data_IF_378920353620
#
_entry.id   IF_378920353620
#
_cell.length_a   1.000
_cell.length_b   1.000
_cell.length_c   1.000
_cell.angle_alpha   90.00
_cell.angle_beta   90.00
_cell.angle_gamma   90.00
#
_symmetry.space_group_name_H-M   'P 1'
#
loop_
_entity.id
_entity.type
_entity.pdbx_description
1 polymer ?
#
# COMPACT_ATOMS: atom_id res chain seq x y z
N UNK A 1 -89.80 -9.34 -22.21
CA UNK A 1 -89.18 -8.52 -22.91
C UNK A 1 -87.36 -8.84 -22.01
N UNK A 2 -86.93 -9.08 -23.36
CA UNK A 2 -86.02 -9.63 -23.16
C UNK A 2 -84.40 -9.16 -23.41
N UNK A 3 -83.53 -8.97 -22.71
CA UNK A 3 -82.53 -7.97 -22.97
C UNK A 3 -80.90 -8.94 -23.56
N UNK A 4 -80.79 -8.91 -24.74
CA UNK A 4 -79.69 -9.43 -24.70
C UNK A 4 -78.30 -8.68 -25.11
N UNK A 5 -77.61 -9.76 -23.59
CA UNK A 5 -76.19 -9.07 -23.61
C UNK A 5 -75.49 -9.60 -24.69
N UNK A 6 -74.36 -8.42 -25.15
CA UNK A 6 -73.50 -8.81 -26.71
C UNK A 6 -72.15 -8.63 -25.69
N UNK A 7 -70.74 -9.64 -25.49
CA UNK A 7 -70.19 -9.47 -25.06
C UNK A 7 -69.25 -9.54 -26.29
N UNK A 8 -68.34 -8.31 -27.13
CA UNK A 8 -67.16 -7.80 -27.83
C UNK A 8 -66.30 -8.03 -27.67
N UNK A 9 -66.08 -8.77 -28.27
CA UNK A 9 -64.01 -9.47 -28.08
C UNK A 9 -63.45 -7.91 -28.58
N UNK A 10 -62.74 -7.34 -28.02
CA UNK A 10 -61.78 -6.18 -28.24
C UNK A 10 -59.85 -6.80 -27.91
N UNK A 11 -59.71 -7.50 -28.83
CA UNK A 11 -58.08 -7.95 -29.13
C UNK A 11 -57.42 -6.77 -29.49
N UNK A 12 -57.24 -6.03 -28.44
CA UNK A 12 -56.19 -4.87 -28.83
C UNK A 12 -54.58 -5.08 -29.09
N UNK A 13 -53.87 -4.21 -30.11
CA UNK A 13 -52.62 -4.86 -30.20
C UNK A 13 -52.28 -3.68 -28.77
N UNK A 14 -52.43 -3.14 -28.07
CA UNK A 14 -51.88 -2.51 -27.03
C UNK A 14 -51.69 -3.53 -25.73
N UNK A 15 -52.71 -3.91 -25.56
CA UNK A 15 -53.03 -5.27 -24.81
C UNK A 15 -51.19 -6.18 -24.54
N UNK A 16 -50.76 -6.72 -25.85
CA UNK A 16 -49.94 -7.62 -26.08
C UNK A 16 -48.76 -7.07 -25.77
N UNK A 17 -48.64 -5.77 -26.12
CA UNK A 17 -47.48 -5.02 -25.66
C UNK A 17 -47.14 -4.67 -24.10
N UNK A 18 -49.00 -4.56 -23.49
CA UNK A 18 -48.19 -4.55 -21.86
C UNK A 18 -48.05 -5.58 -21.25
N UNK A 19 -48.56 -6.72 -21.78
CA UNK A 19 -48.27 -7.80 -21.26
C UNK A 19 -46.44 -8.23 -21.37
N UNK A 20 -46.10 -7.63 -22.58
CA UNK A 20 -44.56 -8.35 -22.66
C UNK A 20 -44.21 -7.73 -21.92
N UNK A 21 -44.14 -5.53 -21.77
CA UNK A 21 -43.91 -4.94 -20.96
C UNK A 21 -43.35 -5.29 -19.33
N UNK A 22 -44.72 -6.09 -18.75
CA UNK A 22 -44.95 -6.33 -17.22
C UNK A 22 -44.19 -7.49 -17.53
N UNK A 23 -44.14 -8.72 -17.87
CA UNK A 23 -43.30 -9.93 -17.74
C UNK A 23 -41.47 -9.60 -17.96
N UNK A 24 -41.55 -8.85 -18.78
CA UNK A 24 -39.91 -8.04 -18.51
C UNK A 24 -39.33 -7.14 -17.30
N UNK A 25 -40.57 -6.49 -16.40
CA UNK A 25 -40.51 -5.83 -15.14
C UNK A 25 -40.02 -6.59 -14.22
N UNK A 26 -41.36 -7.90 -14.40
CA UNK A 26 -41.49 -8.75 -12.78
C UNK A 26 -40.21 -9.74 -13.37
N UNK A 27 -39.59 -9.78 -14.33
CA UNK A 27 -37.78 -10.74 -14.35
C UNK A 27 -37.02 -9.71 -13.69
N UNK A 28 -37.07 -8.24 -13.79
CA UNK A 28 -35.72 -7.53 -13.26
C UNK A 28 -36.28 -7.58 -11.98
N UNK A 29 -37.30 -7.36 -11.26
CA UNK A 29 -37.50 -7.44 -9.53
C UNK A 29 -37.07 -8.56 -8.44
N UNK A 30 -36.85 -9.83 -9.31
CA UNK A 30 -35.90 -10.73 -8.72
C UNK A 30 -34.58 -10.94 -8.38
N UNK A 31 -33.63 -9.75 -8.75
CA UNK A 31 -32.38 -9.30 -8.82
C UNK A 31 -32.27 -8.68 -7.86
N UNK A 32 -31.41 -9.12 -6.57
CA UNK A 32 -30.88 -7.69 -5.92
C UNK A 32 -30.58 -6.21 -6.94
N UNK A 33 -31.01 -5.64 -6.22
CA UNK A 33 -30.44 -4.07 -6.41
C UNK A 33 -28.99 -4.15 -7.19
N UNK A 34 -28.15 -4.57 -6.20
CA UNK A 34 -26.58 -4.57 -7.02
C UNK A 34 -26.40 -5.08 -7.81
N UNK A 35 -26.58 -6.21 -7.92
CA UNK A 35 -26.62 -7.13 -9.60
C UNK A 35 -27.78 -6.20 -10.48
N UNK A 36 -28.26 -5.95 -10.70
CA UNK A 36 -28.91 -5.10 -11.34
C UNK A 36 -28.26 -3.83 -11.91
N UNK A 37 -27.63 -2.78 -10.76
CA UNK A 37 -26.68 -1.90 -11.36
C UNK A 37 -25.19 -2.27 -11.82
N UNK A 38 -24.81 -3.56 -11.49
CA UNK A 38 -23.71 -4.36 -12.30
C UNK A 38 -24.13 -4.73 -13.49
N UNK A 39 -25.19 -5.39 -13.62
CA UNK A 39 -24.79 -6.15 -15.32
C UNK A 39 -25.36 -4.56 -16.23
N UNK A 40 -25.89 -3.55 -15.80
CA UNK A 40 -26.09 -2.05 -16.64
C UNK A 40 -24.99 -1.29 -16.94
N UNK A 41 -23.98 -1.77 -16.04
CA UNK A 41 -22.81 -1.21 -16.11
C UNK A 41 -21.78 -2.12 -16.80
N UNK A 42 -22.04 -3.15 -17.08
CA UNK A 42 -21.12 -4.41 -18.02
C UNK A 42 -22.16 -4.45 -19.36
N UNK A 43 -23.32 -3.85 -19.72
CA UNK A 43 -23.96 -3.32 -20.93
C UNK A 43 -23.10 -1.94 -21.83
N UNK A 44 -23.16 -1.07 -20.88
CA UNK A 44 -22.13 -0.02 -20.83
C UNK A 44 -20.97 -0.12 -21.30
N UNK A 45 -20.00 -0.87 -20.68
CA UNK A 45 -18.90 -1.03 -21.11
C UNK A 45 -18.87 -2.40 -21.74
N UNK A 46 -19.02 -3.08 -22.80
CA UNK A 46 -18.97 -4.64 -23.20
C UNK A 46 -17.46 -4.90 -23.13
N UNK A 47 -16.82 -6.05 -22.72
CA UNK A 47 -15.52 -6.31 -22.54
C UNK A 47 -14.51 -5.97 -24.07
N UNK A 48 -14.79 -6.44 -25.20
CA UNK A 48 -14.70 -6.29 -26.15
C UNK A 48 -13.71 -4.81 -26.70
N UNK A 49 -14.55 -4.12 -25.49
CA UNK A 49 -13.90 -2.57 -25.65
C UNK A 49 -13.34 -2.08 -25.10
N UNK A 50 -13.52 -2.68 -23.83
CA UNK A 50 -12.41 -2.18 -22.68
C UNK A 50 -11.44 -3.09 -22.08
N UNK A 51 -10.81 -4.44 -22.98
CA UNK A 51 -10.24 -5.23 -22.32
C UNK A 51 -10.13 -5.75 -23.69
N UNK A 52 -8.63 -4.77 -24.46
CA UNK A 52 -8.44 -5.66 -26.04
C UNK A 52 -7.15 -6.32 -26.31
N UNK A 53 -6.49 -6.09 -24.66
CA UNK A 53 -5.09 -6.68 -24.50
C UNK A 53 -4.80 -8.31 -24.04
N UNK A 54 -5.92 -9.06 -24.08
CA UNK A 54 -5.96 -10.61 -23.84
C UNK A 54 -5.88 -10.55 -22.26
N UNK A 55 -6.17 -9.76 -21.43
CA UNK A 55 -6.44 -10.06 -20.05
C UNK A 55 -7.68 -10.69 -19.41
N UNK A 56 -7.34 -11.51 -18.44
CA UNK A 56 -8.67 -11.84 -17.61
C UNK A 56 -9.36 -11.34 -17.18
N UNK A 57 -10.19 -10.69 -17.95
CA UNK A 57 -11.72 -9.82 -17.72
C UNK A 57 -12.87 -10.66 -18.70
N UNK A 58 -14.13 -10.70 -18.62
CA UNK A 58 -15.32 -11.38 -18.86
C UNK A 58 -16.13 -9.95 -18.58
N UNK A 59 -17.59 -10.22 -18.96
CA UNK A 59 -18.56 -9.38 -18.91
C UNK A 59 -18.93 -9.12 -17.38
N UNK A 60 -18.46 -10.07 -16.21
CA UNK A 60 -18.96 -10.22 -14.91
C UNK A 60 -17.92 -9.90 -13.65
N UNK A 61 -16.60 -10.35 -14.42
CA UNK A 61 -15.32 -10.64 -13.81
C UNK A 61 -14.22 -10.20 -14.43
N UNK A 62 -13.21 -9.35 -13.10
CA UNK A 62 -11.94 -9.15 -13.44
C UNK A 62 -11.06 -10.16 -12.63
N UNK A 63 -9.71 -10.30 -13.07
CA UNK A 63 -8.83 -10.97 -12.34
C UNK A 63 -7.60 -10.38 -11.88
N UNK A 64 -7.75 -10.00 -10.47
CA UNK A 64 -5.91 -9.23 -9.89
C UNK A 64 -4.93 -10.63 -9.49
N UNK A 65 -3.94 -9.50 -9.39
CA UNK A 65 -2.99 -10.68 -8.68
C UNK A 65 -2.25 -10.06 -7.28
N UNK A 66 -2.45 -10.39 -6.21
CA UNK A 66 -1.56 -10.35 -4.67
C UNK A 66 -0.60 -11.23 -4.67
N UNK A 67 0.69 -10.42 -4.40
CA UNK A 67 2.03 -11.26 -4.65
C UNK A 67 2.70 -10.41 -3.28
N UNK A 68 2.72 -10.89 -2.19
CA UNK A 68 3.53 -10.84 -1.02
C UNK A 68 4.22 -11.82 -0.50
N UNK A 69 4.93 -11.77 0.47
CA UNK A 69 5.50 -12.59 1.68
C UNK A 69 4.58 -13.22 2.52
N UNK A 70 3.77 -14.66 2.49
CA UNK A 70 3.23 -14.68 3.54
C UNK A 70 4.11 -15.96 3.99
N UNK A 71 5.13 -16.37 3.67
CA UNK A 71 6.45 -17.26 4.29
C UNK A 71 7.65 -16.25 4.85
N UNK A 72 8.81 -17.18 5.26
CA UNK A 72 10.16 -16.53 5.40
C UNK A 72 10.46 -15.63 6.44
N UNK A 73 11.52 -14.26 6.29
CA UNK A 73 11.78 -12.93 7.17
C UNK A 73 10.53 -11.90 7.06
N UNK A 74 9.95 -11.99 6.24
CA UNK A 74 9.26 -10.79 5.69
C UNK A 74 7.67 -11.19 5.47
N UNK A 75 7.44 -11.99 6.42
CA UNK A 75 5.85 -12.31 6.54
C UNK A 75 5.98 -11.12 7.68
N UNK A 76 6.15 -11.26 8.65
CA UNK A 76 5.71 -10.22 9.86
C UNK A 76 5.41 -8.99 9.33
N UNK A 77 6.01 -8.32 8.28
CA UNK A 77 5.46 -7.14 7.74
C UNK A 77 4.71 -6.89 6.33
N UNK A 78 4.26 -8.75 5.62
CA UNK A 78 3.77 -8.38 4.70
C UNK A 78 2.15 -8.66 4.42
N UNK A 79 2.05 -9.71 5.69
CA UNK A 79 0.80 -9.89 6.16
C UNK A 79 -0.34 -9.43 6.23
N UNK A 80 -0.43 -8.31 6.38
CA UNK A 80 -1.42 -7.05 6.63
C UNK A 80 -1.58 -6.82 5.73
N UNK A 81 -0.51 -6.83 4.46
CA UNK A 81 -0.78 -6.23 3.40
C UNK A 81 -2.10 -6.88 2.73
N UNK A 82 -1.49 -8.13 2.84
CA UNK A 82 -2.53 -9.25 1.76
C UNK A 82 -4.03 -8.76 2.13
N UNK A 83 -3.63 -8.94 3.61
CA UNK A 83 -5.52 -8.68 4.26
C UNK A 83 -6.27 -7.19 3.73
N UNK A 84 -5.22 -6.18 4.10
CA UNK A 84 -5.63 -4.97 3.56
C UNK A 84 -5.85 -5.04 2.35
N UNK A 85 -5.70 -5.74 0.78
CA UNK A 85 -5.85 -5.70 0.03
C UNK A 85 -7.23 -6.49 -0.45
N UNK A 86 -7.24 -7.84 0.41
CA UNK A 86 -8.82 -8.53 0.32
C UNK A 86 -9.97 -7.55 0.80
N UNK A 87 -9.32 -6.83 2.01
CA UNK A 87 -10.81 -5.74 2.47
C UNK A 87 -11.29 -5.00 1.10
N UNK A 88 -9.86 -4.27 0.61
CA UNK A 88 -10.38 -3.33 -0.29
C UNK A 88 -11.02 -3.99 -1.56
N UNK A 89 -10.73 -5.16 -1.95
CA UNK A 89 -11.43 -5.72 -2.69
C UNK A 89 -12.82 -6.15 -2.92
N UNK A 90 -12.86 -6.56 -1.02
CA UNK A 90 -14.30 -6.84 -0.62
C UNK A 90 -15.31 -5.99 -0.66
N UNK A 91 -14.74 -4.83 -0.26
CA UNK A 91 -15.64 -3.29 -0.26
C UNK A 91 -15.54 -2.90 -1.75
N UNK A 92 -14.62 -3.18 -2.67
CA UNK A 92 -14.96 -2.54 -3.62
C UNK A 92 -16.02 -3.62 -4.55
N UNK A 93 -16.11 -4.64 -4.37
CA UNK A 93 -17.01 -5.48 -4.99
C UNK A 93 -18.69 -5.48 -4.11
N UNK A 94 -18.75 -5.05 -2.92
CA UNK A 94 -19.89 -4.64 -2.27
C UNK A 94 -20.44 -3.56 -3.33
N UNK A 95 -19.62 -2.59 -3.69
CA UNK A 95 -20.22 -1.23 -4.93
C UNK A 95 -20.51 -1.54 -6.05
N UNK A 96 -20.57 -2.83 -6.74
CA UNK A 96 -20.57 -3.08 -7.71
C UNK A 96 -19.32 -3.53 -8.85
N UNK A 97 -17.92 -3.55 -8.07
CA UNK A 97 -17.17 -3.92 -9.08
C UNK A 97 -16.64 -2.63 -9.34
N UNK A 98 -15.60 -2.76 -10.52
CA UNK A 98 -14.43 -2.24 -11.86
C UNK A 98 -15.40 -2.02 -12.97
N UNK A 99 -16.42 -0.99 -13.28
CA UNK A 99 -16.90 -1.06 -14.56
C UNK A 99 -17.88 -2.02 -15.08
N UNK A 100 -18.60 -2.77 -13.63
CA UNK A 100 -19.20 -3.85 -13.66
C UNK A 100 -19.45 -5.07 -13.48
N UNK A 101 -17.13 -5.09 -13.43
CA UNK A 101 -17.21 -6.76 -12.94
C UNK A 101 -16.65 -6.21 -11.08
N UNK A 102 -17.14 -7.40 -10.87
CA UNK A 102 -16.60 -8.41 -9.58
C UNK A 102 -14.62 -8.38 -9.89
N UNK A 103 -14.37 -7.70 -8.43
CA UNK A 103 -12.71 -8.63 -8.72
C UNK A 103 -12.53 -9.73 -8.55
N UNK A 104 -12.15 -10.94 -8.86
CA UNK A 104 -11.28 -12.19 -8.69
C UNK A 104 -9.91 -11.87 -8.43
N UNK A 105 -9.07 -12.48 -7.46
CA UNK A 105 -7.56 -12.59 -6.71
C UNK A 105 -7.21 -13.80 -7.23
N UNK A 106 -5.79 -13.85 -7.72
CA UNK A 106 -4.97 -15.23 -7.44
C UNK A 106 -3.36 -14.82 -6.83
N UNK A 107 -3.51 -15.19 -5.29
CA UNK A 107 -2.99 -14.81 -4.20
C UNK A 107 -1.31 -15.88 -4.78
N UNK A 108 -0.19 -15.46 -4.51
CA UNK A 108 1.21 -15.74 -4.59
C UNK A 108 2.35 -15.60 -3.71
N UNK A 109 2.76 -16.27 -3.27
CA UNK A 109 3.74 -16.23 -1.64
C UNK A 109 5.09 -16.04 -2.61
N UNK A 110 5.89 -15.01 -2.23
CA UNK A 110 7.27 -14.44 -2.71
C UNK A 110 7.99 -14.93 -1.60
N UNK A 111 7.85 -15.72 -0.77
CA UNK A 111 8.69 -16.97 0.32
C UNK A 111 9.82 -15.96 0.89
N UNK A 112 9.56 -14.56 0.80
CA UNK A 112 11.01 -13.30 1.45
C UNK A 112 11.93 -14.20 0.52
N UNK A 113 11.78 -14.22 -1.47
CA UNK A 113 12.78 -14.75 -2.24
C UNK A 113 12.85 -14.14 -3.11
N UNK A 114 13.41 -13.41 -3.57
CA UNK A 114 13.60 -12.38 -4.69
C UNK A 114 13.51 -13.19 -6.26
N UNK A 115 13.81 -14.20 -6.45
CA UNK A 115 13.59 -14.61 -7.62
C UNK A 115 12.36 -15.56 -7.71
N UNK A 116 11.87 -16.17 -6.58
CA UNK A 116 10.45 -16.35 -6.42
C UNK A 116 9.33 -14.78 -6.63
N UNK A 117 9.46 -14.01 -6.46
CA UNK A 117 8.80 -13.23 -6.63
C UNK A 117 9.11 -12.85 -8.05
N UNK A 118 9.86 -12.72 -8.99
CA UNK A 118 10.48 -12.61 -10.21
C UNK A 118 9.20 -13.93 -10.77
N UNK A 119 9.37 -14.93 -10.43
CA UNK A 119 9.02 -16.15 -10.93
C UNK A 119 7.12 -15.96 -10.96
N UNK A 120 6.97 -15.86 -9.93
CA UNK A 120 5.12 -15.48 -9.60
C UNK A 120 4.39 -14.35 -10.20
N UNK A 121 5.73 -13.28 -10.50
CA UNK A 121 5.23 -12.41 -11.25
C UNK A 121 4.98 -13.03 -12.96
N UNK A 122 5.89 -13.22 -13.13
CA UNK A 122 5.34 -13.73 -14.07
C UNK A 122 4.66 -14.72 -14.76
N UNK A 123 4.44 -15.60 -13.31
CA UNK A 123 2.93 -16.14 -14.23
C UNK A 123 1.96 -15.77 -13.87
N UNK A 124 1.76 -14.52 -12.90
CA UNK A 124 0.50 -13.76 -12.42
C UNK A 124 0.67 -13.21 -14.21
N UNK A 125 1.31 -12.12 -14.80
CA UNK A 125 1.18 -11.45 -16.04
C UNK A 125 1.15 -12.64 -16.77
N UNK A 126 1.21 -14.13 -17.59
CA UNK A 126 1.82 -14.24 -18.60
C UNK A 126 1.09 -15.33 -19.03
N UNK A 127 0.82 -16.51 -17.24
CA UNK A 127 -0.63 -17.34 -17.33
C UNK A 127 -1.67 -16.88 -17.33
N UNK A 128 -1.70 -16.53 -16.19
CA UNK A 128 -2.99 -16.44 -15.27
C UNK A 128 -3.60 -14.71 -16.07
N UNK A 129 -2.81 -14.16 -17.04
CA UNK A 129 -3.43 -12.51 -17.45
C UNK A 129 -3.80 -11.44 -16.44
N UNK A 130 -3.32 -11.50 -15.35
CA UNK A 130 -3.96 -10.51 -14.56
C UNK A 130 -4.01 -9.15 -14.94
N UNK A 131 -5.07 -8.41 -14.41
CA UNK A 131 -5.45 -7.20 -15.21
C UNK A 131 -4.84 -6.21 -14.32
N UNK A 132 -3.89 -6.62 -13.08
CA UNK A 132 -3.14 -5.79 -12.18
C UNK A 132 -2.41 -6.40 -11.06
N UNK A 133 -1.64 -5.88 -10.67
CA UNK A 133 -0.98 -6.77 -9.39
C UNK A 133 -0.32 -6.00 -8.21
N UNK A 134 -1.16 -6.16 -6.76
CA UNK A 134 -1.16 -5.83 -5.50
C UNK A 134 0.38 -6.34 -5.10
N UNK A 135 1.11 -5.97 -4.64
CA UNK A 135 2.37 -6.46 -3.95
C UNK A 135 3.91 -5.75 -4.21
N UNK A 136 4.54 -6.90 -3.83
CA UNK A 136 6.03 -6.32 -3.05
C UNK A 136 5.91 -5.87 -2.14
N UNK A 137 7.00 -5.87 -1.23
CA UNK A 137 7.31 -4.65 -0.20
C UNK A 137 8.89 -4.37 -0.26
N UNK A 138 9.70 -5.88 -0.26
CA UNK A 138 11.39 -4.99 -0.85
C UNK A 138 11.42 -3.86 -1.90
N UNK A 139 12.54 -3.49 -1.20
CA UNK A 139 12.87 -2.51 -3.11
C UNK A 139 13.71 -3.86 -3.65
N UNK A 140 14.03 -4.97 -3.07
CA UNK A 140 14.55 -6.38 -3.40
C UNK A 140 14.05 -6.93 -4.65
N UNK A 141 12.65 -7.27 -3.92
CA UNK A 141 11.37 -8.09 -4.59
C UNK A 141 10.82 -7.19 -5.75
N UNK A 142 11.08 -5.66 -5.59
CA UNK A 142 10.43 -4.51 -6.46
C UNK A 142 11.04 -4.60 -7.44
N UNK A 143 12.72 -4.83 -7.44
CA UNK A 143 14.02 -4.64 -8.61
C UNK A 143 13.80 -5.83 -9.13
N UNK A 144 13.67 -7.35 -8.67
CA UNK A 144 13.52 -8.50 -9.39
C UNK A 144 12.10 -8.65 -10.15
N UNK A 145 11.10 -7.82 -9.88
CA UNK A 145 9.85 -7.73 -11.06
C UNK A 145 9.90 -7.05 -11.89
N UNK A 146 10.43 -5.32 -11.38
CA UNK A 146 10.23 -4.74 -12.31
C UNK A 146 10.70 -4.97 -14.08
N UNK A 147 11.35 -5.65 -14.50
CA UNK A 147 11.96 -6.10 -15.80
C UNK A 147 10.70 -7.02 -15.97
N UNK A 148 10.26 -7.54 -15.69
CA UNK A 148 8.98 -8.76 -16.15
C UNK A 148 7.84 -7.98 -15.83
N UNK A 149 7.80 -6.48 -15.02
CA UNK A 149 6.24 -6.00 -15.76
C UNK A 149 7.23 -4.81 -16.60
N UNK A 150 7.74 -4.87 -17.20
CA UNK A 150 8.11 -4.06 -18.68
C UNK A 150 8.05 -4.77 -19.44
N UNK A 151 8.42 -5.79 -18.98
CA UNK A 151 8.58 -6.67 -20.34
C UNK A 151 7.30 -7.34 -20.93
N UNK A 152 6.17 -7.69 -19.78
CA UNK A 152 4.95 -8.20 -20.49
C UNK A 152 4.29 -7.42 -20.07
N UNK A 153 4.44 -5.76 -20.55
CA UNK A 153 3.65 -4.52 -19.72
C UNK A 153 2.53 -4.86 -19.13
N UNK A 154 2.65 -5.34 -17.35
CA UNK A 154 2.05 -5.53 -16.60
C UNK A 154 1.74 -4.02 -15.42
N UNK A 155 1.15 -4.27 -14.65
CA UNK A 155 0.60 -2.99 -14.12
C UNK A 155 1.14 -3.63 -12.18
N UNK A 156 1.78 -2.68 -11.41
CA UNK A 156 1.90 -3.73 -10.41
C UNK A 156 1.65 -1.43 -9.44
N UNK A 157 0.84 -2.06 -8.32
CA UNK A 157 0.54 -1.24 -7.30
C UNK A 157 1.49 -1.75 -6.20
N UNK A 158 2.15 -0.73 -5.62
CA UNK A 158 3.51 -1.34 -5.01
C UNK A 158 3.69 -0.14 -3.52
N UNK A 159 3.34 -1.21 -2.42
CA UNK A 159 2.62 -0.48 -1.29
C UNK A 159 3.79 0.37 -0.20
N UNK A 160 5.18 -0.20 -0.43
CA UNK A 160 6.19 -0.02 0.64
C UNK A 160 7.00 1.79 0.47
N UNK A 161 6.95 2.36 1.01
CA UNK A 161 8.13 3.44 1.02
C UNK A 161 9.21 2.71 0.43
N UNK A 162 10.29 3.67 -0.17
CA UNK A 162 11.27 3.24 -0.42
C UNK A 162 12.33 4.44 -0.49
N UNK A 163 13.86 4.36 -1.39
CA UNK A 163 14.86 4.67 -1.51
C UNK A 163 14.65 6.00 -2.95
N UNK A 164 13.31 5.96 -3.42
CA UNK A 164 13.14 6.45 -4.66
C UNK A 164 14.51 5.92 -5.81
N UNK A 165 15.19 7.12 -6.45
CA UNK A 165 16.06 6.89 -7.89
C UNK A 165 15.08 5.62 -8.76
N UNK A 166 13.68 5.94 -8.72
CA UNK A 166 13.00 4.60 -10.07
C UNK A 166 12.09 5.41 -10.28
N UNK A 167 11.96 5.48 -11.66
CA UNK A 167 10.05 5.58 -11.83
C UNK A 167 10.05 4.29 -13.14
N UNK A 168 8.63 4.06 -12.83
CA UNK A 168 8.31 3.24 -14.43
C UNK A 168 6.67 3.17 -14.68
N UNK A 169 6.44 3.38 -15.94
CA UNK A 169 4.92 3.73 -16.48
C UNK A 169 4.13 2.49 -15.84
N UNK A 170 5.17 1.56 -15.74
CA UNK A 170 4.50 -0.20 -14.89
C UNK A 170 4.03 -0.09 -13.70
N UNK A 171 4.65 0.94 -12.34
CA UNK A 171 4.46 1.41 -11.37
C UNK A 171 4.05 1.72 -10.92
N UNK A 172 2.41 2.03 -9.84
CA UNK A 172 1.83 2.97 -9.04
C UNK A 172 2.39 2.74 -7.77
N UNK A 173 3.10 3.71 -7.07
CA UNK A 173 3.88 3.62 -6.33
C UNK A 173 3.09 4.36 -4.85
N UNK A 174 2.25 3.36 -3.96
CA UNK A 174 1.55 4.16 -3.34
C UNK A 174 2.21 4.29 -1.55
N UNK A 175 3.16 3.92 -1.42
CA UNK A 175 4.03 4.50 -0.70
C UNK A 175 4.94 5.45 -0.70
N UNK A 176 5.90 6.07 0.08
CA UNK A 176 6.59 7.38 0.04
C UNK A 176 7.90 7.03 -0.17
N UNK A 177 8.40 8.11 -1.01
CA UNK A 177 9.66 8.23 -1.07
C UNK A 177 10.52 8.80 -0.74
N UNK A 178 12.02 9.04 -0.75
CA UNK A 178 13.28 9.46 -0.44
C UNK A 178 13.12 11.02 0.25
N UNK A 179 12.09 11.84 -0.67
CA UNK A 179 12.10 13.28 -0.21
C UNK A 179 11.06 13.05 1.36
N UNK A 180 9.83 12.51 1.04
CA UNK A 180 8.65 12.44 1.75
C UNK A 180 9.31 12.23 3.25
N UNK A 181 10.42 11.14 3.33
CA UNK A 181 10.41 10.08 4.53
C UNK A 181 11.76 10.33 5.04
N UNK A 182 12.68 10.14 4.41
CA UNK A 182 13.99 10.17 4.46
C UNK A 182 15.05 11.46 5.18
N UNK A 183 14.17 12.41 3.75
CA UNK A 183 14.92 13.95 4.50
C UNK A 183 13.94 14.14 5.24
N UNK A 184 12.66 14.36 5.04
CA UNK A 184 11.59 15.01 6.28
C UNK A 184 11.76 14.73 7.23
N UNK A 185 12.22 13.19 7.40
CA UNK A 185 12.48 12.86 8.90
C UNK A 185 13.67 13.32 9.55
N UNK A 186 14.58 13.25 8.82
CA UNK A 186 15.97 13.86 9.58
C UNK A 186 15.67 15.35 9.59
N UNK A 187 15.51 16.41 8.60
CA UNK A 187 15.19 18.04 8.76
C UNK A 187 14.07 17.81 10.57
N UNK A 188 13.34 16.71 10.42
CA UNK A 188 12.48 17.14 11.61
C UNK A 188 13.12 16.44 12.89
N UNK A 189 14.05 15.48 12.79
CA UNK A 189 14.02 15.41 14.10
C UNK A 189 15.58 15.95 14.48
N UNK A 190 16.62 16.44 13.59
CA UNK A 190 17.55 17.53 13.65
C UNK A 190 16.87 19.03 14.42
N UNK A 191 15.81 19.69 13.83
CA UNK A 191 15.39 20.52 14.34
C UNK A 191 14.46 20.35 15.54
N UNK A 192 13.74 19.38 15.70
CA UNK A 192 13.44 19.24 16.85
C UNK A 192 13.87 19.19 18.05
N UNK A 193 14.86 18.16 18.00
CA UNK A 193 16.03 17.43 18.87
C UNK A 193 17.42 18.32 19.17
N UNK A 194 17.37 18.86 18.02
CA UNK A 194 19.11 19.82 18.21
C UNK A 194 20.18 18.96 17.88
N UNK A 195 19.53 17.88 17.30
CA UNK A 195 20.38 16.54 16.78
C UNK A 195 22.24 17.23 16.09
N UNK A 196 23.23 17.04 16.48
CA UNK A 196 24.70 16.87 15.75
C UNK A 196 25.18 15.95 15.21
N UNK A 197 24.95 14.63 16.09
CA UNK A 197 25.55 13.80 15.03
C UNK A 197 24.92 12.18 15.22
N UNK A 198 24.88 11.70 14.10
CA UNK A 198 24.10 10.17 13.93
C UNK A 198 24.76 9.17 13.85
N UNK A 199 24.42 7.96 14.43
CA UNK A 199 24.58 6.54 13.80
C UNK A 199 23.70 6.07 12.83
N UNK A 200 24.35 5.48 11.71
CA UNK A 200 23.74 4.72 10.66
C UNK A 200 23.35 3.57 10.57
N UNK A 201 22.15 2.99 10.98
CA UNK A 201 22.19 1.35 10.75
C UNK A 201 20.99 0.52 9.38
N UNK A 202 21.11 -0.32 9.25
CA UNK A 202 20.29 -0.98 7.85
C UNK A 202 20.74 -2.63 7.84
N UNK A 203 19.83 -3.07 7.54
CA UNK A 203 19.96 -4.06 6.59
C UNK A 203 20.38 -4.48 5.56
N UNK A 204 20.91 -5.40 4.96
CA UNK A 204 21.96 -5.71 3.91
C UNK A 204 21.58 -5.76 2.73
N UNK A 205 20.59 -4.64 2.45
CA UNK A 205 20.32 -5.12 0.80
C UNK A 205 19.72 -3.73 0.42
N UNK A 206 19.77 -3.42 -1.00
CA UNK A 206 19.78 -2.51 -1.95
C UNK A 206 18.84 -0.84 -1.22
N UNK A 207 17.36 -1.32 -0.58
CA UNK A 207 16.50 0.13 0.12
C UNK A 207 17.76 0.50 1.11
N UNK A 208 18.14 -0.35 2.44
CA UNK A 208 18.68 0.17 3.65
C UNK A 208 20.51 0.84 2.75
N UNK A 209 20.81 0.36 2.14
CA UNK A 209 22.05 1.29 1.84
C UNK A 209 21.97 2.10 1.07
N UNK A 210 21.02 2.34 0.23
CA UNK A 210 20.94 3.61 -0.31
C UNK A 210 20.18 4.56 0.14
N UNK A 211 19.01 4.07 0.71
CA UNK A 211 18.75 5.21 2.08
C UNK A 211 19.73 6.06 3.36
N UNK A 212 20.65 4.95 3.25
CA UNK A 212 21.56 5.33 4.31
C UNK A 212 22.51 6.46 3.24
N UNK A 213 22.59 5.93 2.06
CA UNK A 213 23.69 7.12 1.60
C UNK A 213 22.60 8.60 1.14
N UNK A 214 21.49 8.19 0.57
CA UNK A 214 20.65 9.39 0.72
C UNK A 214 20.56 10.37 2.32
N UNK A 215 20.83 9.50 3.57
CA UNK A 215 20.66 10.26 4.56
C UNK A 215 22.25 10.76 4.94
N UNK A 216 23.27 9.92 4.52
CA UNK A 216 24.58 10.57 5.09
C UNK A 216 24.86 12.04 4.24
N UNK A 217 24.49 11.63 2.53
CA UNK A 217 24.40 12.82 1.93
C UNK A 217 23.70 14.49 2.32
N UNK A 218 22.37 13.62 3.18
CA UNK A 218 21.93 15.12 3.71
C UNK A 218 22.48 15.25 5.16
N UNK A 219 22.73 14.55 5.68
CA UNK A 219 23.45 15.06 7.46
C UNK A 219 24.58 15.70 7.14
N UNK A 220 25.91 15.59 6.14
CA UNK A 220 26.85 16.02 6.35
C UNK A 220 26.78 16.90 5.36
N UNK A 221 26.41 17.24 4.24
CA UNK A 221 26.56 18.07 3.18
C UNK A 221 25.35 18.80 3.18
N UNK A 222 24.08 18.92 3.65
CA UNK A 222 23.00 19.49 3.97
C UNK A 222 22.85 20.37 5.30
N UNK A 223 22.62 19.44 6.04
CA UNK A 223 22.63 19.76 7.37
C UNK A 223 23.91 20.53 8.10
N UNK A 224 25.19 20.01 7.50
CA UNK A 224 26.45 20.43 7.90
C UNK A 224 27.06 19.49 9.14
N UNK A 225 26.10 18.52 9.69
CA UNK A 225 25.89 17.39 10.80
C UNK A 225 27.03 15.90 11.00
N UNK A 226 27.79 15.51 11.50
CA UNK A 226 28.10 14.10 11.49
C UNK A 226 27.59 13.05 11.53
N UNK A 227 28.16 11.99 11.19
CA UNK A 227 27.45 10.48 11.32
C UNK A 227 29.31 10.00 11.35
N UNK A 228 28.84 9.23 12.94
CA UNK A 228 29.63 9.07 13.97
C UNK A 228 29.87 7.40 13.04
N UNK A 229 28.97 6.46 12.53
CA UNK A 229 29.09 5.24 12.49
C UNK A 229 28.00 4.78 11.25
N UNK A 230 28.04 3.66 10.82
CA UNK A 230 27.60 3.21 9.33
C UNK A 230 27.59 1.90 9.47
N UNK A 231 26.52 0.85 9.68
CA UNK A 231 26.74 -0.54 9.73
C UNK A 231 25.48 -1.30 9.12
N UNK A 232 25.73 -2.40 8.53
CA UNK A 232 24.58 -3.18 7.79
C UNK A 232 24.74 -4.57 8.41
N UNK A 233 23.48 -4.70 8.76
CA UNK A 233 23.30 -6.78 8.90
C UNK A 233 22.39 -7.55 7.44
N UNK A 234 22.91 -8.60 7.17
CA UNK A 234 22.02 -9.59 6.71
C UNK A 234 20.58 -9.56 7.08
N UNK A 235 19.70 -9.77 5.87
CA UNK A 235 18.06 -10.21 6.50
C UNK A 235 18.11 -11.29 7.73
N UNK A 236 17.29 -11.60 8.69
CA UNK A 236 17.11 -12.57 9.05
C UNK A 236 17.78 -12.45 10.56
N UNK A 237 19.12 -11.57 10.98
CA UNK A 237 20.02 -11.15 11.72
C UNK A 237 19.64 -11.05 12.98
N UNK A 238 20.20 -11.96 14.02
CA UNK A 238 19.81 -12.30 15.52
C UNK A 238 20.84 -11.35 16.52
N UNK A 239 21.98 -11.15 16.08
CA UNK A 239 23.11 -10.84 16.27
C UNK A 239 23.59 -8.80 16.49
N UNK A 240 23.36 -8.18 17.22
CA UNK A 240 23.57 -6.64 17.27
C UNK A 240 24.42 -6.38 18.42
N UNK A 241 24.72 -6.81 19.60
CA UNK A 241 25.52 -6.63 20.76
C UNK A 241 26.90 -5.81 20.06
N UNK A 242 27.48 -6.28 19.37
CA UNK A 242 28.67 -5.66 19.08
C UNK A 242 28.98 -4.21 18.79
N UNK A 243 27.65 -3.66 17.62
CA UNK A 243 26.93 -2.20 17.27
C UNK A 243 26.45 -2.09 18.01
N UNK A 244 25.51 -2.56 19.26
CA UNK A 244 24.86 -1.87 20.33
C UNK A 244 25.99 -1.43 21.37
N UNK A 245 27.17 -1.70 21.92
CA UNK A 245 28.21 -1.35 22.22
C UNK A 245 28.30 -0.13 21.88
N UNK A 246 29.52 -0.87 20.29
CA UNK A 246 29.81 0.55 19.74
C UNK A 246 29.09 1.98 19.68
N UNK A 247 27.80 1.86 19.25
CA UNK A 247 26.64 3.05 19.65
C UNK A 247 26.69 3.55 20.84
N UNK A 248 27.00 2.76 22.26
CA UNK A 248 26.87 3.37 23.40
C UNK A 248 28.39 3.91 23.88
N UNK A 249 29.66 3.41 22.85
CA UNK A 249 30.86 4.50 23.25
C UNK A 249 30.82 5.78 22.28
N UNK A 250 30.27 5.82 21.41
CA UNK A 250 30.36 6.54 20.24
C UNK A 250 29.03 7.76 20.46
N UNK A 251 28.01 7.52 21.53
CA UNK A 251 27.28 8.46 22.48
C UNK A 251 26.60 9.41 20.77
N UNK A 252 25.75 8.88 20.08
CA UNK A 252 25.25 9.57 18.76
C UNK A 252 24.13 10.61 19.49
N UNK A 253 23.57 11.45 18.99
CA UNK A 253 22.56 12.17 19.23
C UNK A 253 21.51 11.14 18.90
N UNK A 254 21.50 11.05 17.98
CA UNK A 254 20.36 9.97 16.94
C UNK A 254 21.26 8.68 16.72
N UNK A 255 20.03 7.35 16.66
CA UNK A 255 20.29 5.98 16.06
C UNK A 255 19.25 6.68 15.48
N UNK A 256 20.12 6.13 13.97
CA UNK A 256 19.10 6.38 12.69
C UNK A 256 19.51 4.89 12.23
N UNK A 257 17.79 3.66 12.70
CA UNK A 257 17.73 2.50 12.33
C UNK A 257 16.40 2.41 11.39
N UNK A 258 17.22 1.71 10.15
CA UNK A 258 16.76 0.88 9.21
C UNK A 258 16.97 -0.41 9.16
N UNK A 259 16.31 -0.91 9.92
CA UNK A 259 16.45 -2.80 10.33
C UNK A 259 14.86 -3.33 9.88
N UNK A 260 14.95 -4.07 8.83
CA UNK A 260 13.51 -4.49 8.17
C UNK A 260 13.23 -6.28 8.82
N UNK A 261 12.07 -6.71 9.07
CA UNK A 261 11.47 -8.24 9.28
C UNK A 261 12.02 -8.65 10.45
N UNK A 262 12.08 -9.79 10.95
CA UNK A 262 12.48 -10.56 12.55
C UNK A 262 13.21 -9.58 12.48
N UNK A 263 14.14 -9.60 12.12
CA UNK A 263 15.76 -8.92 12.73
C UNK A 263 15.38 -7.54 13.91
N UNK A 264 14.21 -6.70 13.27
CA UNK A 264 13.92 -5.74 14.51
C UNK A 264 13.66 -6.63 15.79
N UNK A 265 13.17 -7.48 15.96
CA UNK A 265 12.26 -8.27 17.47
C UNK A 265 13.88 -8.29 17.99
N UNK A 266 14.94 -8.92 17.03
CA UNK A 266 16.39 -8.91 17.82
C UNK A 266 16.90 -7.62 18.45
N UNK A 267 17.32 -6.63 17.66
CA UNK A 267 17.65 -5.40 17.33
C UNK A 267 17.24 -4.71 18.87
N UNK A 268 15.98 -4.76 18.53
CA UNK A 268 15.08 -4.09 20.13
C UNK A 268 15.22 -4.02 21.28
N UNK A 269 15.13 -5.68 21.17
CA UNK A 269 15.43 -6.66 22.77
C UNK A 269 16.68 -6.29 23.02
N UNK A 270 17.57 -6.43 22.27
CA UNK A 270 19.41 -6.06 22.81
C UNK A 270 19.68 -4.79 23.09
N UNK A 271 19.08 -3.89 22.28
CA UNK A 271 19.05 -2.23 22.11
C UNK A 271 18.28 -1.82 24.42
N UNK A 272 17.14 -2.60 24.33
CA UNK A 272 16.84 -2.64 25.69
C UNK A 272 17.55 -3.51 26.38
N UNK A 273 18.03 -4.30 26.72
CA UNK A 273 18.56 -5.78 27.43
C UNK A 273 19.88 -5.01 27.62
N UNK A 274 20.56 -4.13 26.76
CA UNK A 274 21.66 -3.10 27.25
C UNK A 274 21.63 -1.92 27.83
N UNK A 275 20.74 -1.91 28.12
CA UNK A 275 20.28 -0.47 28.86
C UNK A 275 19.78 1.27 28.03
N UNK A 276 19.63 0.79 26.97
CA UNK A 276 19.86 1.79 26.22
C UNK A 276 17.90 2.23 26.26
N UNK A 277 17.93 3.28 27.13
CA UNK A 277 16.36 4.06 27.19
C UNK A 277 15.97 4.86 25.80
N UNK A 278 15.01 4.40 25.01
CA UNK A 278 14.86 5.22 24.15
C UNK A 278 14.03 6.60 24.21
N UNK A 279 13.33 6.50 26.02
CA UNK A 279 12.99 8.20 25.90
C UNK A 279 13.82 9.43 26.66
N UNK A 280 15.26 9.09 26.46
CA UNK A 280 16.38 9.35 26.37
C UNK A 280 17.27 9.45 25.32
N UNK A 281 17.50 8.55 24.43
CA UNK A 281 18.39 8.20 23.25
C UNK A 281 17.46 8.54 22.02
N UNK A 282 17.47 9.48 21.46
CA UNK A 282 16.72 9.35 20.28
C UNK A 282 17.09 8.63 19.15
N UNK A 283 16.38 7.79 19.07
CA UNK A 283 16.18 6.55 18.14
C UNK A 283 15.43 7.26 16.46
N UNK A 284 15.38 6.90 15.74
CA UNK A 284 14.01 7.17 14.34
C UNK A 284 14.34 5.64 13.34
N UNK A 285 13.63 5.73 13.54
CA UNK A 285 13.24 4.44 12.17
C UNK A 285 12.16 4.96 10.98
N UNK A 286 12.41 4.54 10.09
CA UNK A 286 11.30 5.06 8.58
C UNK A 286 11.31 3.06 8.01
N UNK A 287 11.22 2.38 9.17
CA UNK A 287 11.31 0.81 8.68
C UNK A 287 9.91 -0.18 10.05
N UNK A 288 9.67 1.05 10.67
CA UNK A 288 8.95 -0.37 12.14
C UNK A 288 7.69 0.78 11.70
N UNK A 289 6.69 -0.25 11.49
CA UNK A 289 5.03 0.28 11.96
C UNK A 289 4.99 -0.32 12.64
N UNK A 290 3.36 -0.52 13.40
CA UNK A 290 2.89 -0.69 14.13
C UNK A 290 2.45 -2.76 13.87
N UNK A 291 3.23 -2.93 13.12
CA UNK A 291 3.30 -4.41 12.32
C UNK A 291 4.10 -5.13 12.48
N UNK A 292 4.76 -4.56 12.54
CA UNK A 292 6.27 -4.50 13.28
C UNK A 292 6.74 -4.90 15.06
N UNK A 293 5.68 -3.66 15.55
CA UNK A 293 6.23 -3.34 17.09
C UNK A 293 4.95 -4.38 17.32
N UNK A 294 4.00 -5.30 16.99
CA UNK A 294 3.66 -6.31 17.57
C UNK A 294 4.30 -7.40 17.68
N UNK A 295 4.82 -7.92 16.82
CA UNK A 295 6.43 -9.15 17.49
C UNK A 295 7.46 -8.27 17.81
N UNK A 296 7.97 -7.27 17.97
CA UNK A 296 9.12 -6.15 19.00
C UNK A 296 8.65 -6.40 20.60
N UNK A 297 7.22 -6.24 20.37
CA UNK A 297 7.03 -5.79 21.52
C UNK A 297 6.97 -4.23 22.02
N UNK A 298 6.04 -3.61 22.84
CA UNK A 298 5.88 -2.45 22.36
C UNK A 298 7.18 -2.00 24.00
N UNK A 299 6.50 -2.78 24.93
CA UNK A 299 7.78 -2.51 25.65
C UNK A 299 9.45 -2.18 25.46
N UNK A 300 9.92 -2.98 24.57
CA UNK A 300 11.05 -2.53 23.72
C UNK A 300 11.61 -1.14 22.93
N UNK A 301 10.70 -0.77 22.17
CA UNK A 301 10.33 0.16 21.68
C UNK A 301 9.97 1.84 22.16
N UNK A 302 9.43 1.51 22.73
CA UNK A 302 8.39 2.69 23.70
C UNK A 302 9.46 3.50 23.68
N UNK A 303 9.19 5.37 23.19
CA UNK A 303 9.81 6.28 22.84
C UNK A 303 10.67 6.66 21.92
N UNK A 304 10.53 4.91 21.06
CA UNK A 304 11.43 5.62 19.37
C UNK A 304 10.00 6.19 18.73
N UNK A 305 11.09 7.56 17.75
CA UNK A 305 10.66 7.83 16.70
C UNK A 305 10.05 6.68 15.16
N UNK A 306 8.62 7.48 15.01
CA UNK A 306 9.27 6.84 13.37
C UNK A 306 8.70 8.04 12.17
N UNK A 307 8.83 7.79 10.74
CA UNK A 307 8.74 9.02 10.23
C UNK A 307 7.96 7.81 9.12
N UNK A 308 6.47 7.99 8.73
CA UNK A 308 5.74 7.45 8.14
C UNK A 308 4.72 8.26 7.31
N UNK A 309 3.66 8.60 6.73
CA UNK A 309 2.71 8.71 6.25
C UNK A 309 1.51 8.15 6.62
N UNK A 310 1.50 7.63 7.66
CA UNK A 310 0.24 7.01 8.10
C UNK A 310 0.50 6.31 9.79
N UNK A 311 -0.52 6.34 10.41
CA UNK A 311 -0.33 5.84 11.90
C UNK A 311 -1.50 5.31 12.06
N UNK A 312 -1.68 3.99 12.59
CA UNK A 312 -3.41 3.30 13.01
C UNK A 312 -4.24 4.02 13.99
N UNK A 313 -3.48 5.10 14.62
CA UNK A 313 -3.78 6.24 15.76
C UNK A 313 -4.30 7.48 14.98
N UNK A 314 -4.15 8.06 13.69
CA UNK A 314 -5.02 8.55 12.87
C UNK A 314 -6.30 8.95 13.13
N UNK A 315 -7.00 10.41 13.90
CA UNK A 315 -7.96 10.86 14.09
C UNK A 315 -8.63 11.20 13.06
N UNK A 316 -9.48 10.73 12.15
CA UNK A 316 -10.36 10.88 11.48
C UNK A 316 -11.24 10.39 10.92
N UNK A 317 -12.39 10.47 10.06
CA UNK A 317 -13.63 9.48 9.96
C UNK A 317 -13.18 8.25 8.77
N UNK A 318 -12.31 8.75 7.90
CA UNK A 318 -12.04 7.80 7.16
C UNK A 318 -11.01 6.47 7.39
N UNK A 319 -10.26 6.51 8.44
CA UNK A 319 -9.10 6.31 9.43
C UNK A 319 -10.09 5.02 10.18
N UNK A 320 -11.12 5.90 10.87
CA UNK A 320 -11.85 5.09 11.83
C UNK A 320 -12.72 4.24 11.28
N UNK A 321 -13.39 4.45 9.97
CA UNK A 321 -14.26 3.44 9.20
C UNK A 321 -13.08 2.19 8.64
N UNK A 322 -12.05 2.24 8.20
CA UNK A 322 -11.41 1.51 7.79
C UNK A 322 -10.57 0.55 8.83
N UNK A 323 -10.35 1.30 9.89
CA UNK A 323 -9.69 0.03 11.39
C UNK A 323 -11.19 -0.60 11.77
N UNK A 324 -12.36 -0.08 11.66
CA UNK A 324 -13.17 -0.63 12.06
C UNK A 324 -13.72 -2.05 10.88
N UNK A 325 -13.76 -1.67 9.94
CA UNK A 325 -13.84 -2.86 8.78
C UNK A 325 -12.38 -3.77 8.73
N UNK A 326 -11.61 -3.41 8.93
CA UNK A 326 -10.17 -4.34 9.12
C UNK A 326 -10.19 -5.26 10.10
N UNK A 327 -10.92 -4.80 11.55
CA UNK A 327 -11.37 -5.61 12.96
C UNK A 327 -11.90 -6.40 12.61
N UNK A 328 -13.48 -6.16 12.24
CA UNK A 328 -14.84 -6.96 11.67
C UNK A 328 -14.01 -7.96 10.48
N UNK A 329 -13.12 -7.69 9.65
CA UNK A 329 -12.70 -8.99 8.82
C UNK A 329 -11.52 -9.84 9.57
N UNK A 330 -10.88 -9.11 10.34
CA UNK A 330 -9.30 -10.03 10.42
C UNK A 330 -9.35 -10.51 12.19
N UNK A 331 -10.21 -9.89 12.69
CA UNK A 331 -10.10 -9.62 14.36
C UNK A 331 -9.69 -8.39 15.29
N UNK A 332 -10.42 -7.84 16.31
CA UNK A 332 -10.00 -6.91 17.02
C UNK A 332 -8.70 -6.46 17.71
N UNK A 333 -8.08 -7.65 17.22
CA UNK A 333 -6.51 -7.85 17.84
C UNK A 333 -5.15 -7.03 16.92
N UNK A 334 -5.83 -7.45 15.54
CA UNK A 334 -4.95 -7.10 14.23
C UNK A 334 -4.75 -5.45 14.63
N UNK A 335 -3.38 -5.31 14.26
CA UNK A 335 -2.65 -4.31 14.19
C UNK A 335 -2.84 -3.86 12.62
N UNK A 336 -2.49 -2.42 12.13
CA UNK A 336 -2.26 -2.07 10.74
C UNK A 336 -1.32 -0.47 10.99
N UNK A 337 -0.23 -1.10 10.02
CA UNK A 337 1.11 -0.28 9.88
C UNK A 337 0.39 0.53 8.63
N UNK A 338 1.70 1.68 8.28
CA UNK A 338 2.06 1.96 7.02
C UNK A 338 1.82 1.52 5.62
N UNK A 339 2.67 0.32 5.95
CA UNK A 339 2.61 -0.76 4.37
C UNK A 339 1.09 -1.14 4.45
N UNK A 340 0.57 -2.00 5.43
CA UNK A 340 -1.00 -2.45 5.90
C UNK A 340 -1.81 -1.26 5.11
N UNK A 341 -1.49 -0.04 5.71
CA UNK A 341 -2.67 0.96 4.70
C UNK A 341 -2.44 1.20 3.82
N UNK A 342 -1.42 1.63 3.39
CA UNK A 342 -0.78 1.17 1.77
C UNK A 342 -1.12 0.60 0.51
N UNK A 343 -0.95 -0.63 1.01
CA UNK A 343 -1.35 -1.70 0.22
C UNK A 343 -3.25 -1.70 -0.21
N UNK A 344 -3.99 -0.94 0.98
CA UNK A 344 -5.13 -1.39 0.82
C UNK A 344 -5.51 -0.21 -0.21
N UNK A 345 -4.80 1.26 -0.26
CA UNK A 345 -4.70 1.86 -1.24
C UNK A 345 -4.67 1.47 -3.00
N UNK A 346 -4.06 0.48 -2.69
CA UNK A 346 -4.00 -0.03 -4.34
C UNK A 346 -4.89 -0.68 -5.30
N UNK A 347 -6.00 -1.68 -4.85
CA UNK A 347 -7.07 -1.80 -5.27
C UNK A 347 -7.95 -0.78 -5.93
N UNK A 348 -7.85 0.01 -5.04
CA UNK A 348 -9.28 1.55 -5.39
C UNK A 348 -8.81 2.50 -5.76
N UNK A 349 -7.16 2.80 -5.92
CA UNK A 349 -6.47 3.80 -7.10
C UNK A 349 -6.73 2.80 -8.25
N UNK A 350 -6.45 1.34 -8.33
CA UNK A 350 -6.44 0.74 -9.74
C UNK A 350 -7.85 0.83 -10.24
N UNK A 351 -9.34 0.70 -9.19
CA UNK A 351 -10.62 0.95 -9.58
C UNK A 351 -10.98 2.49 -10.35
N UNK A 352 -10.37 3.46 -9.46
CA UNK A 352 -10.27 4.40 -10.10
C UNK A 352 -9.96 5.13 -11.21
N UNK A 353 -8.81 4.91 -11.17
CA UNK A 353 -7.65 4.49 -12.56
C UNK A 353 -8.60 3.56 -13.71
N UNK A 354 -8.82 2.82 -13.72
CA UNK A 354 -9.46 1.80 -14.88
C UNK A 354 -11.35 2.98 -15.09
N UNK A 355 -11.59 3.21 -13.91
CA UNK A 355 -12.92 4.10 -14.52
C UNK A 355 -13.12 4.93 -15.13
N UNK A 356 -11.67 5.89 -14.69
CA UNK A 356 -11.20 7.03 -15.97
C UNK A 356 -10.75 6.90 -17.01
N UNK A 357 -9.84 5.74 -16.87
CA UNK A 357 -9.48 5.35 -18.80
C UNK A 357 -10.94 4.74 -19.53
N UNK A 358 -12.02 4.20 -18.81
CA UNK A 358 -12.73 3.34 -18.86
C UNK A 358 -11.86 2.14 -19.92
N UNK A 359 -11.40 1.63 -19.43
CA UNK A 359 -10.61 0.37 -20.09
C UNK A 359 -9.57 0.04 -18.88
N UNK A 360 -9.57 -1.37 -19.04
CA UNK A 360 -8.79 -2.06 -18.34
C UNK A 360 -7.22 -2.78 -18.85
N UNK A 361 -7.27 -2.00 -20.56
CA UNK A 361 -5.88 -2.06 -20.65
C UNK A 361 -4.93 -1.24 -20.30
N UNK A 362 -3.54 -1.92 -19.68
CA UNK A 362 -2.58 -1.70 -18.90
C UNK A 362 -1.66 -0.12 -19.28
N UNK A 363 -1.83 0.31 -20.93
CA UNK A 363 -1.14 1.78 -21.63
C UNK A 363 -2.25 2.86 -21.23
N UNK A 364 -3.77 2.02 -21.22
CA UNK A 364 -4.80 2.95 -20.92
C UNK A 364 -4.53 3.46 -19.66
N UNK A 365 -4.81 2.71 -18.35
CA UNK A 365 -4.78 2.49 -17.13
C UNK A 365 -3.44 3.24 -17.30
N UNK A 366 -2.16 3.46 -17.85
CA UNK A 366 -0.98 3.80 -17.11
C UNK A 366 -1.01 5.10 -17.31
N UNK A 367 -1.58 5.66 -18.61
CA UNK A 367 -2.38 7.28 -18.97
C UNK A 367 -3.18 7.56 -18.02
N UNK A 368 -3.91 7.06 -17.53
CA UNK A 368 -5.03 7.87 -17.14
C UNK A 368 -4.83 8.14 -15.49
N UNK A 369 -3.33 7.38 -15.02
CA UNK A 369 -3.26 7.05 -13.23
C UNK A 369 -3.04 8.75 -12.81
N UNK A 370 -2.19 9.61 -13.63
CA UNK A 370 -1.84 10.74 -13.45
C UNK A 370 -3.13 11.97 -12.86
N UNK A 371 -3.11 12.22 -11.67
CA UNK A 371 -4.11 13.32 -11.14
C UNK A 371 -5.35 12.67 -10.66
N UNK A 372 -5.50 11.25 -10.76
CA UNK A 372 -6.56 10.17 -10.00
C UNK A 372 -6.20 10.51 -8.56
N UNK A 373 -7.27 10.63 -7.93
CA UNK A 373 -7.51 11.37 -6.13
C UNK A 373 -8.71 10.20 -5.90
N UNK A 374 -7.85 9.58 -4.49
CA UNK A 374 -8.50 9.08 -3.71
C UNK A 374 -9.09 9.56 -2.28
N UNK A 375 -10.44 10.21 -1.79
CA UNK A 375 -10.89 10.83 -0.45
C UNK A 375 -11.39 9.98 0.46
N UNK A 376 -11.21 8.72 0.20
CA UNK A 376 -11.13 7.65 0.88
C UNK A 376 -10.38 7.36 1.78
N UNK A 377 -9.29 7.78 1.62
CA UNK A 377 -7.65 7.01 1.70
C UNK A 377 -8.15 7.18 3.56
N UNK A 378 -7.35 6.32 4.32
CA UNK A 378 -7.40 6.33 5.64
C UNK A 378 -6.50 7.50 6.18
N UNK A 379 -5.31 7.54 5.42
CA UNK A 379 -4.26 8.49 5.91
C UNK A 379 -5.30 10.19 5.39
N UNK A 380 -6.24 9.97 5.05
CA UNK A 380 -6.48 11.49 4.35
C UNK A 380 -6.40 11.13 2.68
N UNK A 381 -6.58 12.50 2.04
CA UNK A 381 -6.31 12.77 0.97
C UNK A 381 -5.38 12.14 0.13
N UNK A 382 -5.54 11.33 -0.89
CA UNK A 382 -4.23 11.37 -2.02
C UNK A 382 -4.39 11.35 -3.12
N UNK A 383 -3.53 11.62 -3.68
CA UNK A 383 -3.24 12.04 -5.70
C UNK A 383 -2.14 11.54 -6.20
N UNK A 384 -2.43 11.04 -7.05
CA UNK A 384 -1.14 9.97 -8.06
C UNK A 384 -0.66 11.31 -8.56
N UNK A 385 0.58 11.33 -8.45
CA UNK A 385 1.01 12.40 -9.48
C UNK A 385 1.44 11.71 -11.01
N UNK A 386 2.19 12.60 -11.52
CA UNK A 386 2.80 12.43 -13.50
C UNK A 386 3.70 11.39 -12.93
N UNK A 387 4.66 11.57 -12.00
CA UNK A 387 5.58 10.17 -12.12
C UNK A 387 5.09 9.00 -11.44
N UNK A 388 3.96 8.74 -11.08
CA UNK A 388 3.39 7.75 -10.64
C UNK A 388 3.47 7.18 -9.22
N UNK A 389 4.08 8.45 -8.28
CA UNK A 389 4.05 8.83 -6.83
C UNK A 389 2.36 8.91 -6.56
N UNK A 390 2.84 9.13 -4.87
CA UNK A 390 1.34 9.85 -3.72
C UNK A 390 1.91 11.06 -3.74
N UNK A 391 1.24 12.33 -3.96
CA UNK A 391 0.88 13.15 -3.22
C UNK A 391 0.82 12.46 -1.64
N UNK A 392 1.20 12.92 -0.53
CA UNK A 392 0.82 12.08 0.83
C UNK A 392 1.63 13.43 1.94
N UNK A 393 0.56 13.33 3.08
CA UNK A 393 1.73 14.29 4.18
C UNK A 393 2.66 13.16 4.78
N UNK A 394 3.61 13.45 5.29
CA UNK A 394 4.68 13.16 6.35
C UNK A 394 4.50 13.59 7.78
N UNK A 395 4.19 12.33 8.53
CA UNK A 395 4.20 12.57 9.51
C UNK A 395 5.23 11.51 10.95
N UNK A 396 5.26 12.21 12.03
CA UNK A 396 6.37 11.70 12.63
C UNK A 396 5.40 10.86 13.88
N UNK A 397 5.54 9.56 14.30
CA UNK A 397 4.76 9.46 15.55
C UNK A 397 5.85 9.06 16.47
N UNK A 398 5.74 8.79 18.22
CA UNK A 398 6.41 8.73 19.25
C UNK A 398 5.97 7.03 19.42
N UNK A 399 6.52 6.07 19.16
CA UNK A 399 5.89 4.65 20.20
C UNK A 399 5.58 4.52 21.59
N UNK A 400 4.86 4.04 21.67
CA UNK A 400 4.09 3.67 22.86
C UNK A 400 4.21 2.28 23.63
N UNK A 401 4.09 1.71 24.83
CA UNK A 401 3.89 0.59 25.50
C UNK A 401 2.95 -0.12 24.86
N UNK A 402 1.69 0.28 24.25
CA UNK A 402 0.68 -0.43 23.85
C UNK A 402 0.99 -1.08 22.37
N UNK A 403 1.92 -0.72 21.89
CA UNK A 403 2.34 -1.11 20.38
C UNK A 403 1.89 0.28 19.31
N UNK A 404 0.94 1.16 19.74
CA UNK A 404 0.60 2.37 18.69
C UNK A 404 1.83 3.70 18.87
N UNK A 405 1.25 4.44 18.12
CA UNK A 405 2.29 5.59 17.49
C UNK A 405 1.37 6.65 18.66
N UNK A 406 1.82 7.55 19.35
CA UNK A 406 1.31 9.13 19.21
C UNK A 406 1.88 10.07 18.28
N UNK A 407 1.05 10.71 17.23
CA UNK A 407 1.03 11.49 16.87
C UNK A 407 1.79 12.60 16.56
N UNK A 408 3.25 13.00 17.08
CA UNK A 408 4.02 14.78 17.31
C UNK A 408 4.05 15.29 15.79
N UNK A 409 3.91 14.99 15.04
CA UNK A 409 4.73 16.14 13.77
C UNK A 409 3.25 15.55 12.34
N UNK A 410 2.69 16.07 11.77
CA UNK A 410 2.53 16.42 10.51
C UNK A 410 2.73 17.10 9.19
N UNK A 411 3.01 17.01 8.25
CA UNK A 411 3.09 18.41 7.20
C UNK A 411 1.55 18.97 7.02
N UNK A 412 1.99 20.78 6.84
CA UNK A 412 0.65 21.22 6.94
C UNK A 412 -0.22 21.20 5.61
N UNK A 413 0.50 20.62 4.38
CA UNK A 413 0.59 20.19 3.20
C UNK A 413 1.07 19.50 2.62
N UNK A 414 0.06 18.28 1.18
CA UNK A 414 0.57 17.44 1.08
C UNK A 414 2.01 17.53 0.52
N UNK A 415 2.91 16.57 0.80
CA UNK A 415 4.47 16.92 -0.14
C UNK A 415 4.16 16.60 -1.25
N UNK A 416 4.57 16.77 -2.33
CA UNK A 416 5.18 16.35 -3.65
C UNK A 416 6.11 15.67 -3.92
N UNK A 417 5.90 14.07 -4.60
CA UNK A 417 7.01 13.38 -4.68
C UNK A 417 7.83 13.62 -5.53
N UNK A 418 9.59 13.92 -5.07
CA UNK A 418 10.36 13.49 -5.87
C UNK A 418 11.28 12.91 -5.99
N UNK A 419 10.66 11.71 -7.17
CA UNK A 419 12.04 10.42 -6.73
C UNK A 419 13.55 10.33 -6.99
N UNK A 420 13.28 11.42 -7.80
CA UNK A 420 15.18 12.11 -8.18
C UNK A 420 15.73 13.01 -7.80
N UNK A 421 15.07 13.48 -6.37
CA UNK A 421 15.63 14.41 -5.91
C UNK A 421 17.33 15.29 -6.69
N UNK A 422 17.57 16.66 -6.57
CA UNK A 422 18.52 17.05 -6.88
C UNK A 422 19.57 16.77 -6.33
N UNK A 423 20.88 16.22 -6.33
CA UNK A 423 21.99 15.80 -5.35
C UNK A 423 22.00 15.13 -4.67
N UNK A 424 21.21 13.58 -4.77
CA UNK A 424 20.67 12.92 -4.29
C UNK A 424 21.26 11.32 -5.20
N UNK A 425 21.48 11.52 -6.18
CA UNK A 425 21.84 10.50 -7.12
C UNK A 425 23.00 10.30 -7.05
#
# INVERSE_FOLDING_TARGET
MSFEHHTGDLESPFRRKLLLGTAALSAASLLPPQAFVQQALAQQFPTAKVSTTGLAVTDSEVTVGILHSVTGTMAISETGSVEAEKLAIEQINAQGGVLGRKIKFIQEDGASDWPTFAEKAKKLLVNDKVASVMGCWTSASRKAVLPVFEQYNGMLYYPTFYEGLEQSKNVIYTGQEATQQIIAGLDWVQKTKAAKTFYLLGSDYIWPRTSNKIARKHIENVLKLKVLGEEYFPLGSTQFNSVINKMKLSKPDVIYAIIVGGSNVAFYKQLKAAGVDLNKQTLMTISVTEDEIDGIGGENIVGAYACMKYFQSLDNPNNKAFVSAFHKMWGDKTVIGDVTQAAYLGPWLWKLTVEKAGSFDIDKVAAASPGVEFKGAPEGYVRIHENHHLWSKTRVGRARTDGQYDLVYETANLMEPDPFPKGYQ
#
